data_IF_932680623538
#
_entry.id   IF_932680623538
#
_cell.length_a   1.000
_cell.length_b   1.000
_cell.length_c   1.000
_cell.angle_alpha   90.00
_cell.angle_beta   90.00
_cell.angle_gamma   90.00
#
_symmetry.space_group_name_H-M   'P 1'
#
loop_
_entity.id
_entity.type
_entity.pdbx_description
1 polymer ?
#
# COMPACT_ATOMS: atom_id res chain seq x y z
N UNK A 1 -44.56 11.05 26.62
CA UNK A 1 -43.84 9.63 26.39
C UNK A 1 -44.81 8.85 25.55
N UNK A 2 -45.71 8.28 26.03
CA UNK A 2 -46.58 6.83 26.05
C UNK A 2 -46.83 7.01 24.42
N UNK A 3 -47.21 7.92 23.52
CA UNK A 3 -47.15 7.85 22.59
C UNK A 3 -45.91 7.65 21.50
N UNK A 4 -45.14 8.05 21.65
CA UNK A 4 -43.42 8.27 21.30
C UNK A 4 -42.37 7.39 21.57
N UNK A 5 -42.91 7.04 22.60
CA UNK A 5 -41.92 5.92 23.44
C UNK A 5 -41.87 4.60 21.99
N UNK A 6 -42.47 4.28 21.50
CA UNK A 6 -42.87 2.88 20.48
C UNK A 6 -41.82 3.10 19.72
N UNK A 7 -41.83 4.52 18.76
CA UNK A 7 -41.97 4.76 17.57
C UNK A 7 -39.62 5.36 18.19
N UNK A 8 -39.78 5.63 18.99
CA UNK A 8 -38.26 5.84 19.90
C UNK A 8 -37.42 4.22 20.09
N UNK A 9 -37.63 3.25 20.44
CA UNK A 9 -38.10 2.01 20.86
C UNK A 9 -37.14 1.54 19.09
N UNK A 10 -38.45 1.69 18.14
CA UNK A 10 -38.06 1.07 17.16
C UNK A 10 -36.62 1.80 16.35
N UNK A 11 -37.04 2.54 15.95
CA UNK A 11 -35.55 3.98 15.77
C UNK A 11 -34.35 3.53 16.52
N UNK A 12 -34.02 3.22 17.61
CA UNK A 12 -33.01 2.94 18.48
C UNK A 12 -32.42 1.08 17.86
N UNK A 13 -33.61 0.39 17.62
CA UNK A 13 -33.33 -1.03 17.29
C UNK A 13 -33.28 -1.30 16.14
N UNK A 14 -33.33 0.06 14.91
CA UNK A 14 -32.94 -0.43 13.20
C UNK A 14 -31.52 0.31 13.24
N UNK A 15 -31.10 1.23 14.89
CA UNK A 15 -29.85 1.51 14.78
C UNK A 15 -28.51 0.75 14.96
N UNK A 16 -27.77 -0.16 14.71
CA UNK A 16 -27.06 -1.17 15.44
C UNK A 16 -26.20 -1.02 16.85
N UNK A 17 -25.43 0.30 16.32
CA UNK A 17 -24.59 0.92 17.22
C UNK A 17 -25.22 2.05 18.52
N UNK A 18 -26.75 2.34 18.12
CA UNK A 18 -27.47 3.07 19.02
C UNK A 18 -28.11 2.67 20.44
N UNK A 19 -27.54 2.58 21.27
CA UNK A 19 -28.47 1.92 22.81
C UNK A 19 -29.52 2.63 23.15
N UNK A 20 -29.19 3.97 23.10
CA UNK A 20 -30.55 4.73 23.81
C UNK A 20 -31.00 5.93 23.17
N UNK A 21 -31.87 6.24 23.02
CA UNK A 21 -32.29 7.90 22.46
C UNK A 21 -33.31 8.27 23.77
N UNK A 22 -32.98 9.11 24.41
CA UNK A 22 -33.46 10.28 25.27
C UNK A 22 -34.06 11.88 25.00
N UNK A 23 -35.88 11.53 25.04
CA UNK A 23 -35.57 12.56 24.56
C UNK A 23 -35.85 13.99 25.54
N UNK A 24 -35.63 15.26 25.29
CA UNK A 24 -35.13 16.27 26.51
C UNK A 24 -35.80 17.57 26.33
N UNK A 25 -36.62 17.82 27.55
CA UNK A 25 -37.66 19.06 26.96
C UNK A 25 -37.32 20.12 28.52
N UNK A 26 -36.70 21.24 28.21
CA UNK A 26 -36.58 22.18 29.56
C UNK A 26 -35.40 21.52 30.63
N UNK A 27 -34.27 20.80 29.83
CA UNK A 27 -33.24 20.42 30.53
C UNK A 27 -33.74 18.92 31.05
N UNK A 28 -34.72 18.60 31.00
CA UNK A 28 -35.51 17.59 31.86
C UNK A 28 -35.50 16.02 30.82
N UNK A 29 -34.81 15.22 30.65
CA UNK A 29 -35.23 13.67 29.94
C UNK A 29 -36.54 13.30 30.67
N UNK A 30 -37.57 13.46 29.47
CA UNK A 30 -38.56 12.76 30.04
C UNK A 30 -39.06 11.73 28.69
N UNK A 31 -38.22 11.36 28.45
CA UNK A 31 -39.10 9.79 27.60
C UNK A 31 -37.77 9.20 27.24
N UNK A 32 -37.33 8.11 27.45
CA UNK A 32 -36.11 7.22 27.16
C UNK A 32 -36.59 6.02 26.13
N UNK A 33 -35.65 5.48 25.28
CA UNK A 33 -36.18 4.61 24.33
C UNK A 33 -36.40 3.18 24.78
N UNK A 34 -35.35 3.15 26.12
CA UNK A 34 -35.26 1.60 26.67
C UNK A 34 -36.36 1.76 27.95
N UNK A 35 -36.38 3.19 29.01
CA UNK A 35 -36.96 3.23 30.39
C UNK A 35 -38.28 4.02 29.99
N UNK A 36 -38.60 4.46 29.05
CA UNK A 36 -40.12 4.72 28.45
C UNK A 36 -40.08 6.42 29.81
N UNK A 37 -40.81 7.01 30.37
CA UNK A 37 -40.84 8.02 30.61
C UNK A 37 -39.87 7.96 32.27
N UNK A 38 -39.42 9.15 31.88
CA UNK A 38 -38.39 9.77 33.00
C UNK A 38 -38.26 10.69 33.43
N UNK A 39 -38.21 11.39 34.86
CA UNK A 39 -37.46 13.08 35.06
C UNK A 39 -36.31 12.87 35.84
N UNK A 40 -35.42 13.39 34.96
CA UNK A 40 -34.08 13.55 35.43
C UNK A 40 -33.50 14.69 34.53
N UNK A 41 -32.58 15.22 35.10
CA UNK A 41 -31.69 16.74 35.09
C UNK A 41 -30.91 16.36 33.80
N UNK A 42 -30.49 16.29 32.53
CA UNK A 42 -29.67 16.09 31.61
C UNK A 42 -28.35 16.65 31.89
N UNK A 43 -28.18 17.30 32.74
CA UNK A 43 -26.28 17.93 33.62
C UNK A 43 -26.32 16.60 34.33
N UNK A 44 -27.41 15.65 35.03
CA UNK A 44 -26.89 14.28 35.49
C UNK A 44 -26.26 13.30 34.63
N UNK A 45 -26.62 13.39 33.44
CA UNK A 45 -26.46 12.74 32.02
C UNK A 45 -24.88 12.86 32.05
N UNK A 46 -24.60 14.39 31.60
CA UNK A 46 -23.25 14.98 31.07
C UNK A 46 -23.26 15.89 31.92
N UNK A 47 -22.57 16.47 32.30
CA UNK A 47 -22.35 17.43 33.04
C UNK A 47 -22.32 19.21 32.39
N UNK A 48 -22.06 19.07 30.95
CA UNK A 48 -21.76 20.10 30.23
C UNK A 48 -22.88 19.98 29.21
N UNK A 49 -24.17 19.15 29.68
CA UNK A 49 -25.61 19.82 29.04
C UNK A 49 -26.13 20.51 30.25
N UNK A 50 -27.56 21.20 29.18
CA UNK A 50 -27.96 21.25 28.16
C UNK A 50 -26.77 22.68 27.13
N UNK A 51 -26.85 22.28 25.66
CA UNK A 51 -26.17 23.22 25.11
C UNK A 51 -26.65 23.61 24.10
N UNK A 52 -26.15 25.06 23.75
CA UNK A 52 -27.49 25.23 22.00
C UNK A 52 -26.58 24.95 20.94
N UNK A 53 -25.42 24.05 20.95
CA UNK A 53 -24.73 23.52 19.72
C UNK A 53 -24.67 21.93 20.04
N UNK A 54 -24.96 21.20 18.77
CA UNK A 54 -24.66 19.91 19.40
C UNK A 54 -23.02 19.65 20.03
N UNK A 55 -23.37 17.99 20.62
CA UNK A 55 -22.28 17.73 21.77
C UNK A 55 -22.16 16.18 21.28
N UNK A 56 -20.67 16.13 21.31
CA UNK A 56 -20.25 14.49 21.10
C UNK A 56 -19.35 14.93 22.55
N UNK A 57 -19.16 13.45 23.36
CA UNK A 57 -18.92 13.66 24.46
C UNK A 57 -18.62 12.14 24.93
N UNK A 58 -17.50 11.58 25.18
CA UNK A 58 -17.15 10.27 25.85
C UNK A 58 -17.83 10.22 27.28
N UNK A 59 -18.72 9.44 27.89
CA UNK A 59 -18.84 9.01 29.54
C UNK A 59 -18.80 7.67 29.76
N UNK A 60 -18.10 7.93 31.00
CA UNK A 60 -17.77 6.30 31.19
C UNK A 60 -18.53 6.37 32.73
N UNK A 61 -18.83 7.02 33.05
CA UNK A 61 -19.47 7.22 34.73
C UNK A 61 -21.28 7.21 34.70
N UNK A 62 -22.11 6.64 33.47
CA UNK A 62 -23.09 6.80 33.40
C UNK A 62 -24.11 6.24 34.34
N UNK A 63 -24.83 6.73 35.07
CA UNK A 63 -25.42 5.92 36.39
C UNK A 63 -26.99 4.98 35.60
N UNK A 64 -26.56 5.23 34.45
CA UNK A 64 -27.45 3.90 33.89
C UNK A 64 -27.14 2.54 33.43
N UNK A 65 -25.44 2.53 33.59
CA UNK A 65 -24.48 2.03 33.19
C UNK A 65 -23.15 1.58 33.72
N UNK A 66 -23.05 1.69 34.83
CA UNK A 66 -21.43 1.48 35.83
C UNK A 66 -20.78 0.77 34.82
N UNK A 67 -19.60 1.90 34.71
CA UNK A 67 -18.40 1.01 34.10
C UNK A 67 -18.30 0.53 32.63
N UNK A 68 -19.34 0.64 31.97
CA UNK A 68 -19.71 0.80 30.01
C UNK A 68 -19.16 1.85 29.67
N UNK A 69 -18.16 2.42 29.18
CA UNK A 69 -18.31 3.81 28.17
C UNK A 69 -18.76 3.73 27.26
N UNK A 70 -19.42 4.79 26.97
CA UNK A 70 -20.42 5.12 26.19
C UNK A 70 -20.24 6.78 25.30
N UNK A 71 -20.79 6.51 24.05
CA UNK A 71 -20.30 7.90 23.21
C UNK A 71 -21.67 8.57 23.42
N UNK A 72 -21.41 9.95 24.04
CA UNK A 72 -23.00 10.50 23.91
C UNK A 72 -23.19 11.86 22.67
N UNK A 73 -24.26 11.69 21.85
CA UNK A 73 -24.22 12.66 21.51
C UNK A 73 -25.65 13.65 21.72
N UNK A 74 -25.69 14.76 21.51
CA UNK A 74 -26.72 15.75 21.86
C UNK A 74 -26.92 16.32 20.58
N UNK A 75 -28.40 16.41 20.49
CA UNK A 75 -28.91 17.50 19.50
C UNK A 75 -29.88 18.41 19.60
N UNK A 76 -29.59 19.59 20.25
CA UNK A 76 -30.47 21.00 20.56
C UNK A 76 -31.26 20.98 19.69
N UNK A 77 -32.99 20.92 19.80
CA UNK A 77 -34.17 21.50 18.62
C UNK A 77 -34.73 22.62 19.00
N UNK A 78 -34.14 23.36 20.08
CA UNK A 78 -34.73 25.05 20.01
C UNK A 78 -33.28 25.96 20.28
N UNK A 79 -33.58 26.83 20.39
CA UNK A 79 -32.55 27.98 19.87
C UNK A 79 -32.26 28.42 21.49
N UNK A 80 -32.94 28.16 22.31
CA UNK A 80 -32.41 27.63 23.64
C UNK A 80 -31.54 26.47 24.12
N UNK A 81 -31.48 25.34 23.47
CA UNK A 81 -30.88 24.28 23.55
C UNK A 81 -31.31 23.42 24.86
N UNK A 82 -31.89 24.19 25.30
CA UNK A 82 -33.42 23.38 26.58
C UNK A 82 -33.40 21.63 26.05
N UNK A 83 -34.27 22.39 24.97
CA UNK A 83 -34.92 20.63 24.12
C UNK A 83 -33.80 20.27 23.48
N UNK A 84 -34.01 18.93 23.44
CA UNK A 84 -33.09 18.38 22.35
C UNK A 84 -33.61 16.58 22.56
N UNK A 85 -32.43 16.06 21.72
CA UNK A 85 -32.77 14.16 21.57
C UNK A 85 -30.69 14.31 22.17
N UNK A 86 -31.04 13.31 23.15
CA UNK A 86 -29.79 12.62 23.46
C UNK A 86 -29.24 11.53 22.97
N UNK A 87 -28.48 10.96 21.94
CA UNK A 87 -28.41 9.41 21.65
C UNK A 87 -27.07 9.09 22.37
N UNK A 88 -26.98 8.03 22.90
CA UNK A 88 -26.28 6.90 23.90
C UNK A 88 -25.93 5.81 22.78
N UNK A 89 -24.35 6.14 22.48
CA UNK A 89 -23.81 5.01 21.33
C UNK A 89 -23.03 4.20 21.66
N UNK A 90 -22.90 2.54 21.92
CA UNK A 90 -21.94 2.09 22.35
C UNK A 90 -21.26 2.01 21.67
N UNK A 91 -20.10 2.55 22.20
CA UNK A 91 -18.35 2.72 21.90
C UNK A 91 -17.68 1.16 22.22
N UNK A 92 -18.02 0.31 22.30
CA UNK A 92 -17.37 -0.96 22.56
C UNK A 92 -17.72 -1.62 21.18
N UNK A 93 -18.91 -1.72 20.46
CA UNK A 93 -19.42 -2.30 18.99
C UNK A 93 -18.85 -1.60 18.13
N UNK A 94 -19.44 0.12 18.24
CA UNK A 94 -18.74 0.86 17.41
C UNK A 94 -16.79 0.14 17.17
N UNK A 95 -16.22 0.40 18.50
CA UNK A 95 -14.45 -0.32 17.91
C UNK A 95 -14.53 -1.42 17.03
N UNK A 96 -15.33 -2.51 18.04
CA UNK A 96 -15.06 -3.69 17.41
C UNK A 96 -15.21 -4.15 15.78
N UNK A 97 -16.49 -3.02 15.51
CA UNK A 97 -16.62 -3.02 14.09
C UNK A 97 -15.80 -2.25 12.91
N UNK A 98 -15.23 -0.68 13.76
CA UNK A 98 -14.44 -0.15 12.99
C UNK A 98 -12.82 -0.31 13.16
N UNK A 99 -12.25 -0.22 14.61
CA UNK A 99 -11.23 0.19 15.06
C UNK A 99 -10.32 -1.27 15.54
N UNK A 100 -10.52 -2.00 14.97
CA UNK A 100 -9.76 -3.82 15.52
C UNK A 100 -8.64 -3.80 14.12
N UNK A 101 -9.35 -3.36 13.24
CA UNK A 101 -8.27 -3.31 11.89
C UNK A 101 -6.42 -3.29 12.80
N UNK A 102 -5.89 -4.16 12.36
CA UNK A 102 -4.39 -4.46 12.90
C UNK A 102 -3.49 -5.10 11.80
N UNK A 103 -2.90 -4.35 11.16
CA UNK A 103 -1.57 -4.87 10.51
C UNK A 103 -0.52 -4.43 10.58
N UNK A 104 0.82 -4.90 10.01
CA UNK A 104 2.21 -4.68 10.22
C UNK A 104 2.59 -3.21 9.77
N UNK A 105 1.62 -2.30 9.78
CA UNK A 105 1.87 -1.10 9.74
C UNK A 105 0.70 -0.03 10.52
N UNK A 106 0.11 -0.60 11.03
CA UNK A 106 -1.40 -0.48 11.65
C UNK A 106 -1.19 -1.20 13.13
N UNK A 107 -0.36 -0.39 14.34
CA UNK A 107 -1.01 -1.12 15.53
C UNK A 107 -2.08 -0.91 16.66
N UNK A 108 -2.57 0.60 16.01
CA UNK A 108 -4.05 1.22 16.84
C UNK A 108 -4.44 2.35 16.09
N UNK A 109 -5.80 2.03 16.45
CA UNK A 109 -6.68 3.01 15.40
C UNK A 109 -7.59 3.29 16.91
N UNK A 110 -7.57 4.37 16.90
CA UNK A 110 -7.79 5.96 18.23
C UNK A 110 -9.42 6.61 17.81
N UNK A 111 -10.15 6.40 18.32
CA UNK A 111 -11.37 8.00 18.33
C UNK A 111 -11.26 8.71 19.62
N UNK A 112 -10.90 10.05 18.73
CA UNK A 112 -11.02 11.12 19.71
C UNK A 112 -11.74 12.24 20.03
N UNK A 113 -12.28 12.55 21.03
CA UNK A 113 -14.08 13.43 20.82
C UNK A 113 -13.34 14.78 21.85
N UNK A 114 -12.80 16.10 22.07
CA UNK A 114 -12.18 16.68 22.68
C UNK A 114 -10.84 16.29 23.23
N UNK A 115 -10.78 15.97 24.85
CA UNK A 115 -9.37 15.58 25.55
C UNK A 115 -9.01 13.93 25.57
N UNK A 116 -10.34 13.28 25.18
CA UNK A 116 -10.44 11.62 25.67
C UNK A 116 -10.69 10.86 24.09
N UNK A 117 -9.73 10.03 24.53
CA UNK A 117 -9.28 9.01 23.20
C UNK A 117 -9.94 7.63 23.52
N UNK A 118 -10.92 7.08 22.54
CA UNK A 118 -10.92 5.49 22.82
C UNK A 118 -10.11 4.66 22.18
N UNK A 119 -9.48 3.84 22.69
CA UNK A 119 -8.94 2.63 21.54
C UNK A 119 -9.72 1.01 22.12
N UNK A 120 -9.76 0.32 20.93
CA UNK A 120 -10.35 -0.67 21.44
C UNK A 120 -9.88 -1.81 22.67
N UNK A 121 -8.50 -1.95 22.59
CA UNK A 121 -8.29 -2.46 23.94
C UNK A 121 -8.19 -1.83 25.08
N UNK A 122 -8.29 -0.78 25.18
CA UNK A 122 -7.46 0.41 26.72
C UNK A 122 -9.30 0.96 26.88
N UNK A 123 -10.28 0.78 26.13
CA UNK A 123 -10.72 1.94 26.58
C UNK A 123 -10.83 3.16 26.28
N UNK A 124 -11.58 3.83 26.96
CA UNK A 124 -11.63 5.49 26.99
C UNK A 124 -10.67 6.13 28.20
N UNK A 125 -9.57 6.65 27.39
CA UNK A 125 -8.41 7.09 27.99
C UNK A 125 -8.18 8.94 28.02
N UNK A 126 -7.33 9.53 28.35
CA UNK A 126 -7.02 10.74 28.09
C UNK A 126 -6.08 10.76 26.74
N UNK A 127 -6.34 11.89 26.38
CA UNK A 127 -5.43 12.02 24.90
C UNK A 127 -4.19 11.88 25.08
N UNK A 128 -3.72 12.34 26.28
CA UNK A 128 -2.55 12.73 26.46
C UNK A 128 -1.88 11.50 26.99
N UNK A 129 -2.25 10.20 27.28
CA UNK A 129 -2.10 9.23 27.58
C UNK A 129 -2.15 7.97 26.60
N UNK A 130 -2.11 8.33 25.15
CA UNK A 130 -2.12 7.23 24.32
C UNK A 130 -0.81 6.88 23.88
N UNK A 131 -0.80 5.20 23.76
CA UNK A 131 0.70 4.51 23.54
C UNK A 131 1.51 5.61 22.61
N UNK A 132 2.73 5.17 23.23
CA UNK A 132 3.42 6.20 22.79
C UNK A 132 3.91 5.98 21.18
N UNK A 133 3.01 5.60 20.01
CA UNK A 133 3.52 4.93 19.37
C UNK A 133 2.97 5.96 18.18
N UNK A 134 4.14 6.12 17.06
CA UNK A 134 3.93 7.75 15.83
C UNK A 134 2.35 7.50 15.17
N UNK A 135 1.52 9.29 15.46
CA UNK A 135 0.89 8.66 14.37
C UNK A 135 1.19 8.98 12.93
N UNK A 136 0.32 8.42 12.28
CA UNK A 136 0.97 7.83 11.07
C UNK A 136 -0.09 8.65 9.79
N UNK A 137 -1.10 8.68 10.30
CA UNK A 137 -2.39 9.30 10.16
C UNK A 137 -3.55 9.89 10.96
N UNK A 138 -3.74 11.06 10.52
CA UNK A 138 -5.05 11.57 11.40
C UNK A 138 -6.36 12.12 10.25
N UNK A 139 -7.49 11.90 10.91
CA UNK A 139 -8.95 12.39 10.06
C UNK A 139 -9.55 12.73 10.69
N UNK A 140 -10.18 14.44 10.84
CA UNK A 140 -10.54 14.94 11.77
C UNK A 140 -12.40 15.06 10.80
N UNK A 141 -12.96 14.76 11.54
CA UNK A 141 -14.96 14.70 10.66
C UNK A 141 -14.84 15.93 10.80
N UNK A 142 -15.84 16.86 9.22
CA UNK A 142 -15.86 17.78 9.20
C UNK A 142 -17.66 18.31 9.49
N UNK A 143 -17.96 17.18 10.04
CA UNK A 143 -19.70 17.51 10.30
C UNK A 143 -19.68 17.27 12.13
N UNK A 144 -18.97 16.47 12.38
CA UNK A 144 -18.70 15.80 13.86
C UNK A 144 -18.11 16.82 14.90
N UNK A 145 -17.54 17.21 15.83
CA UNK A 145 -15.94 17.26 16.10
C UNK A 145 -15.41 15.97 17.32
N UNK A 146 -15.30 15.24 16.04
CA UNK A 146 -14.05 14.05 16.55
C UNK A 146 -13.04 13.79 15.79
N UNK A 147 -11.89 13.12 15.77
CA UNK A 147 -11.04 12.92 15.31
C UNK A 147 -10.43 11.44 15.06
N UNK A 148 -10.39 10.28 13.70
CA UNK A 148 -9.93 9.50 13.99
C UNK A 148 -8.23 9.49 14.13
N UNK A 149 -7.29 8.44 14.61
CA UNK A 149 -5.66 8.68 14.72
C UNK A 149 -5.37 7.35 14.42
N UNK A 150 -4.69 6.73 13.30
CA UNK A 150 -4.26 5.61 13.09
C UNK A 150 -2.62 5.89 13.46
N UNK A 151 -2.18 4.47 14.50
CA UNK A 151 -1.02 4.74 14.96
C UNK A 151 0.13 3.22 14.74
N UNK A 152 1.39 3.37 14.13
CA UNK A 152 2.02 2.74 14.16
C UNK A 152 3.51 2.51 13.86
N UNK A 153 3.97 1.81 13.59
CA UNK A 153 5.60 2.00 12.96
C UNK A 153 5.79 2.51 11.83
N UNK A 154 6.39 3.64 11.38
CA UNK A 154 6.41 4.19 10.60
C UNK A 154 7.13 3.48 9.38
N UNK A 155 6.65 3.79 8.50
CA UNK A 155 7.06 2.94 7.16
C UNK A 155 8.64 2.68 7.03
N UNK A 156 9.67 3.23 7.27
CA UNK A 156 10.82 3.17 7.22
C UNK A 156 11.30 1.96 8.62
N UNK A 157 10.52 2.21 9.35
CA UNK A 157 10.82 0.98 10.77
C UNK A 157 10.09 -0.28 10.44
N UNK A 158 8.83 -0.51 9.83
CA UNK A 158 8.96 -1.77 9.24
C UNK A 158 9.61 -2.59 7.60
N UNK A 159 10.23 -1.23 6.86
CA UNK A 159 10.96 -1.45 5.92
C UNK A 159 12.47 -2.43 6.87
N UNK A 160 12.77 -1.25 7.60
CA UNK A 160 14.25 -2.04 7.91
C UNK A 160 13.83 -3.22 8.89
N UNK A 161 13.01 -3.40 9.08
CA UNK A 161 12.26 -4.86 9.53
C UNK A 161 12.47 -6.28 8.81
N UNK A 162 12.05 -6.17 7.98
CA UNK A 162 11.59 -6.53 6.77
C UNK A 162 13.03 -6.64 5.78
N UNK A 163 13.98 -5.87 5.74
CA UNK A 163 14.88 -6.46 4.68
C UNK A 163 15.82 -7.55 5.42
N UNK A 164 16.18 -7.53 6.14
CA UNK A 164 17.26 -8.95 6.90
C UNK A 164 16.74 -10.23 5.71
N UNK A 165 15.23 -10.25 5.66
CA UNK A 165 14.53 -11.26 5.10
C UNK A 165 14.76 -11.59 3.35
N UNK A 166 14.26 -9.91 2.71
CA UNK A 166 14.27 -9.84 1.66
C UNK A 166 15.86 -9.88 1.06
N UNK A 167 16.85 -9.06 1.83
CA UNK A 167 18.28 -9.24 1.23
C UNK A 167 19.04 -10.51 0.54
N UNK A 168 18.98 -11.71 1.20
CA UNK A 168 19.61 -12.82 0.50
C UNK A 168 19.36 -13.39 -0.93
N UNK A 169 18.04 -13.02 -0.59
CA UNK A 169 17.38 -13.36 -2.39
C UNK A 169 17.98 -11.59 -3.01
N UNK A 170 17.55 -10.83 -3.02
CA UNK A 170 17.91 -10.11 -4.08
C UNK A 170 19.35 -10.04 -4.41
N UNK A 171 20.52 -10.30 -3.15
CA UNK A 171 22.13 -10.57 -3.65
C UNK A 171 22.10 -11.81 -4.65
N UNK A 172 21.21 -12.76 -3.91
CA UNK A 172 21.63 -13.89 -4.91
C UNK A 172 21.21 -13.70 -6.27
N UNK A 173 20.03 -13.18 -6.32
CA UNK A 173 19.43 -13.04 -7.88
C UNK A 173 20.72 -11.93 -8.28
N UNK A 174 21.03 -11.05 -8.28
CA UNK A 174 21.69 -10.23 -8.17
C UNK A 174 23.51 -10.52 -9.00
N UNK A 175 23.95 -11.64 -7.74
CA UNK A 175 25.17 -12.57 -8.41
C UNK A 175 24.62 -13.12 -9.46
N UNK A 176 23.77 -14.08 -9.87
CA UNK A 176 23.31 -14.68 -10.64
C UNK A 176 23.58 -14.07 -11.74
N UNK A 177 22.18 -13.02 -12.11
CA UNK A 177 22.50 -12.42 -13.15
C UNK A 177 23.66 -11.28 -13.70
N UNK A 178 24.80 -11.14 -12.41
CA UNK A 178 26.37 -10.52 -13.03
C UNK A 178 27.09 -11.28 -13.68
N UNK A 179 26.74 -13.04 -12.65
CA UNK A 179 28.02 -14.32 -13.68
C UNK A 179 26.86 -14.42 -14.82
N UNK A 180 25.97 -14.39 -15.01
CA UNK A 180 25.28 -14.15 -16.58
C UNK A 180 26.03 -13.55 -17.31
N UNK A 181 25.96 -12.23 -17.03
CA UNK A 181 26.43 -11.26 -18.02
C UNK A 181 27.94 -11.08 -17.63
N UNK A 182 28.67 -11.67 -17.24
CA UNK A 182 30.14 -12.15 -17.32
C UNK A 182 30.23 -13.42 -18.28
N UNK A 183 29.91 -14.30 -17.96
CA UNK A 183 30.10 -15.57 -19.13
C UNK A 183 29.95 -14.85 -20.35
N UNK A 184 28.78 -14.55 -20.86
CA UNK A 184 27.99 -13.81 -22.13
C UNK A 184 29.42 -13.21 -22.43
N UNK A 185 30.01 -12.07 -22.28
CA UNK A 185 30.95 -11.18 -22.16
C UNK A 185 32.13 -11.63 -22.27
N UNK A 186 32.52 -12.57 -21.38
CA UNK A 186 33.82 -13.15 -21.84
C UNK A 186 34.09 -13.87 -23.12
N UNK A 187 32.71 -15.00 -23.20
CA UNK A 187 32.94 -15.71 -24.39
C UNK A 187 32.98 -14.53 -25.46
N UNK A 188 32.34 -13.96 -25.85
CA UNK A 188 32.89 -13.07 -27.29
C UNK A 188 34.03 -12.08 -26.94
N UNK A 189 34.86 -11.96 -25.79
CA UNK A 189 35.84 -11.23 -26.21
C UNK A 189 37.11 -12.33 -26.44
N UNK A 190 36.40 -13.55 -25.77
CA UNK A 190 37.48 -14.38 -26.55
C UNK A 190 36.88 -15.14 -27.75
N UNK A 191 36.29 -14.92 -28.54
CA UNK A 191 35.42 -15.68 -30.05
C UNK A 191 36.23 -13.72 -30.65
N UNK A 192 36.42 -12.96 -30.63
CA UNK A 192 37.26 -11.92 -31.13
C UNK A 192 38.57 -12.18 -31.04
N UNK A 193 38.51 -12.58 -30.12
CA UNK A 193 40.33 -12.49 -30.43
C UNK A 193 40.81 -13.82 -30.82
N UNK A 194 40.12 -14.89 -30.86
CA UNK A 194 40.11 -15.91 -31.79
C UNK A 194 40.31 -15.76 -33.49
N UNK A 195 39.07 -14.44 -33.50
CA UNK A 195 39.51 -13.95 -35.40
C UNK A 195 40.12 -13.15 -35.60
N UNK A 196 41.08 -12.76 -34.77
CA UNK A 196 42.36 -12.21 -34.70
C UNK A 196 43.41 -12.94 -35.51
N UNK A 197 43.23 -14.09 -34.43
CA UNK A 197 44.53 -14.69 -34.64
C UNK A 197 44.33 -15.38 -35.77
N UNK A 198 43.24 -15.97 -36.17
CA UNK A 198 42.93 -16.97 -37.57
C UNK A 198 43.43 -16.04 -38.42
N UNK A 199 42.76 -14.72 -38.73
CA UNK A 199 43.21 -13.66 -39.55
C UNK A 199 44.72 -13.49 -39.52
N UNK A 200 45.69 -13.72 -38.63
CA UNK A 200 47.08 -13.41 -38.68
C UNK A 200 47.64 -15.07 -39.30
N UNK A 201 46.86 -16.00 -38.69
CA UNK A 201 47.28 -17.54 -38.94
C UNK A 201 46.84 -17.58 -40.59
N UNK A 202 46.12 -16.98 -41.50
CA UNK A 202 45.46 -17.53 -42.28
C UNK A 202 44.45 -18.86 -42.45
N UNK A 203 43.57 -18.53 -41.80
CA UNK A 203 42.91 -19.75 -41.43
C UNK A 203 41.53 -19.88 -41.81
N UNK A 204 41.38 -18.62 -43.06
CA UNK A 204 39.93 -17.68 -43.47
C UNK A 204 40.68 -18.10 -45.26
N UNK A 205 39.57 -18.70 -45.72
CA UNK A 205 39.60 -19.16 -47.28
C UNK A 205 38.58 -18.33 -47.62
N UNK A 206 39.01 -17.91 -48.62
CA UNK A 206 38.12 -17.32 -50.18
C UNK A 206 37.85 -18.10 -51.21
N UNK A 207 36.33 -18.15 -50.76
CA UNK A 207 35.40 -18.65 -51.90
C UNK A 207 35.03 -17.99 -53.09
N UNK A 208 35.18 -18.04 -54.04
CA UNK A 208 33.98 -17.59 -55.34
C UNK A 208 33.18 -18.16 -55.84
N UNK A 209 31.79 -17.71 -55.58
CA UNK A 209 30.46 -18.58 -56.44
C UNK A 209 30.29 -17.10 -57.85
N UNK A 210 30.15 -17.70 -58.73
CA UNK A 210 30.14 -17.48 -59.99
C UNK A 210 28.44 -17.12 -60.15
N UNK A 211 28.29 -15.64 -60.49
CA UNK A 211 27.16 -15.37 -60.94
C UNK A 211 26.66 -15.41 -62.06
N UNK A 212 26.04 -16.25 -62.67
CA UNK A 212 25.06 -15.97 -64.34
C UNK A 212 24.27 -15.38 -64.58
N UNK A 213 24.22 -14.61 -65.22
CA UNK A 213 23.23 -13.53 -66.29
C UNK A 213 22.45 -14.65 -67.25
N UNK A 214 20.96 -14.92 -66.55
CA UNK A 214 19.88 -15.85 -67.05
C UNK A 214 19.62 -15.72 -68.45
N UNK A 215 19.82 -14.38 -68.99
CA UNK A 215 19.69 -13.69 -70.33
C UNK A 215 20.38 -14.38 -71.11
N UNK A 216 22.25 -14.13 -70.92
CA UNK A 216 23.50 -14.44 -71.59
C UNK A 216 23.82 -15.48 -71.75
N UNK A 217 23.28 -16.44 -70.51
CA UNK A 217 24.41 -17.69 -69.83
C UNK A 217 25.68 -17.26 -69.62
N UNK A 218 26.13 -15.90 -69.55
CA UNK A 218 27.46 -15.60 -69.50
C UNK A 218 27.56 -15.69 -67.93
N UNK A 219 28.54 -15.44 -67.30
CA UNK A 219 29.11 -15.49 -66.14
C UNK A 219 29.36 -13.67 -66.17
N UNK A 220 28.53 -13.00 -65.36
CA UNK A 220 28.56 -11.60 -65.17
C UNK A 220 29.20 -11.06 -64.36
N UNK A 221 29.61 -11.95 -63.07
CA UNK A 221 30.21 -11.55 -61.41
C UNK A 221 30.77 -12.70 -60.92
N UNK A 222 31.00 -12.22 -59.71
CA UNK A 222 31.26 -13.93 -58.59
C UNK A 222 31.21 -12.86 -57.41
N UNK A 223 30.16 -13.94 -56.57
CA UNK A 223 29.96 -13.76 -55.02
C UNK A 223 30.91 -14.05 -53.93
N UNK A 224 31.60 -13.26 -53.53
CA UNK A 224 32.96 -13.64 -52.65
C UNK A 224 32.19 -14.16 -51.26
N UNK A 225 32.66 -15.51 -50.62
CA UNK A 225 32.33 -16.23 -49.92
C UNK A 225 33.31 -16.85 -48.89
N UNK A 226 33.14 -15.74 -47.86
CA UNK A 226 34.12 -16.30 -46.65
C UNK A 226 34.23 -17.21 -46.24
N UNK A 227 34.92 -18.27 -45.91
CA UNK A 227 35.03 -19.52 -44.84
C UNK A 227 36.27 -19.75 -43.75
N UNK A 228 36.47 -19.80 -42.58
CA UNK A 228 36.93 -19.74 -41.33
C UNK A 228 36.81 -21.66 -41.15
N UNK A 229 38.52 -22.09 -40.96
CA UNK A 229 38.75 -23.24 -40.75
C UNK A 229 39.61 -23.01 -39.66
N UNK A 230 38.76 -23.18 -38.55
CA UNK A 230 39.15 -22.73 -36.88
C UNK A 230 39.72 -24.29 -36.71
N UNK A 231 41.05 -23.89 -36.27
CA UNK A 231 42.12 -25.73 -35.74
C UNK A 231 41.31 -26.25 -34.78
N UNK A 232 40.95 -25.43 -34.02
CA UNK A 232 40.14 -25.80 -32.77
C UNK A 232 38.37 -26.54 -32.78
N UNK A 233 37.88 -25.20 -33.78
CA UNK A 233 36.31 -25.63 -33.31
C UNK A 233 36.23 -26.34 -35.21
N UNK A 234 36.58 -26.02 -35.87
CA UNK A 234 36.55 -26.60 -37.48
C UNK A 234 35.97 -25.56 -38.46
N UNK A 235 34.72 -25.49 -39.21
CA UNK A 235 34.01 -24.83 -40.03
C UNK A 235 33.41 -23.98 -39.20
N UNK A 236 33.74 -22.59 -39.20
CA UNK A 236 33.09 -22.03 -38.41
C UNK A 236 31.75 -20.98 -39.59
N UNK A 237 30.77 -21.09 -39.69
CA UNK A 237 29.60 -20.39 -40.56
C UNK A 237 29.84 -18.51 -40.44
N UNK A 238 30.39 -18.02 -41.22
CA UNK A 238 29.79 -16.58 -41.35
C UNK A 238 28.92 -16.03 -40.84
N UNK A 239 27.90 -16.54 -40.97
CA UNK A 239 26.97 -15.83 -39.81
C UNK A 239 26.79 -15.88 -38.44
N UNK A 240 27.96 -16.68 -38.02
CA UNK A 240 28.67 -16.59 -36.57
C UNK A 240 29.57 -15.51 -36.06
N UNK A 241 30.62 -15.55 -37.14
CA UNK A 241 32.00 -14.92 -37.38
C UNK A 241 31.81 -13.40 -37.23
N UNK A 242 30.25 -13.20 -38.56
CA UNK A 242 30.93 -11.72 -39.04
C UNK A 242 30.47 -10.63 -38.07
N UNK A 243 28.71 -10.76 -37.59
CA UNK A 243 28.03 -10.16 -36.62
C UNK A 243 29.11 -9.97 -35.40
N UNK A 244 30.48 -10.39 -35.01
CA UNK A 244 31.24 -10.58 -34.08
C UNK A 244 32.22 -9.45 -34.23
N UNK A 245 32.96 -10.38 -35.36
CA UNK A 245 33.74 -9.09 -36.56
C UNK A 245 33.25 -7.76 -36.48
N UNK A 246 32.14 -7.70 -36.95
CA UNK A 246 31.82 -6.01 -36.82
C UNK A 246 31.49 -5.48 -35.61
N UNK A 247 30.98 -6.01 -34.65
CA UNK A 247 30.69 -6.32 -32.88
C UNK A 247 32.55 -5.18 -32.64
N UNK A 248 32.97 -6.14 -32.92
CA UNK A 248 34.56 -5.38 -32.32
C UNK A 248 35.74 -4.87 -33.02
N UNK A 249 34.84 -4.15 -34.37
CA UNK A 249 35.59 -3.67 -35.52
C UNK A 249 36.50 -4.18 -35.98
N UNK A 250 36.56 -5.25 -36.27
CA UNK A 250 37.48 -6.42 -36.99
C UNK A 250 37.16 -6.76 -38.66
N UNK A 251 35.62 -5.83 -39.00
CA UNK A 251 35.11 -6.21 -40.54
C UNK A 251 36.19 -5.41 -41.34
N UNK A 252 37.07 -4.69 -40.88
CA UNK A 252 37.72 -4.31 -42.08
C UNK A 252 39.13 -5.08 -41.65
N UNK A 253 39.96 -5.15 -40.51
CA UNK A 253 40.96 -6.73 -40.84
C UNK A 253 40.77 -7.63 -41.75
N UNK A 254 39.69 -8.30 -41.95
CA UNK A 254 38.43 -9.21 -42.22
C UNK A 254 38.09 -9.10 -43.90
N UNK A 255 37.80 -7.54 -44.23
CA UNK A 255 38.07 -7.21 -45.67
C UNK A 255 38.47 -6.85 -46.20
N UNK A 256 40.28 -5.97 -45.29
CA UNK A 256 41.44 -6.11 -46.34
C UNK A 256 42.19 -7.55 -46.79
N UNK A 257 41.71 -8.88 -45.49
CA UNK A 257 42.79 -9.79 -46.07
C UNK A 257 41.72 -10.87 -47.13
N UNK A 258 40.61 -10.70 -47.67
CA UNK A 258 39.94 -11.03 -48.94
C UNK A 258 40.50 -9.96 -49.94
N UNK A 259 40.53 -9.02 -50.08
CA UNK A 259 41.43 -8.45 -50.99
C UNK A 259 42.47 -7.72 -51.42
N UNK A 260 43.24 -9.03 -50.59
CA UNK A 260 44.93 -8.80 -50.78
C UNK A 260 45.15 -10.06 -50.91
#
# INVERSE_FOLDING_TARGET
CQDVHLELRKTAATLQTVRSIILVQSGMAYCSSIFGPRHVAIHQLQPTLPTVKPLLAFSTDNSLLKGTPVLIQWYPSSVSGADGALLIINIELLGELILKEKSSLISDISLTVGNKSFLSDVGVVESHQLPGLPIIYRQSSSQFPFTINISGPGASAVALEELPAELPLALMFSLLMTGIAWLTTAGRMTFSREITLGIAAHEFEVWCQPLQDLRTQQCCGVEILLRWNNPRRGNISPDVFIPIAEGYNLIVPLTRYVIA
#
